data_IF_999045744691
#
_entry.id   IF_999045744691
#
_cell.length_a   1.000
_cell.length_b   1.000
_cell.length_c   1.000
_cell.angle_alpha   90.00
_cell.angle_beta   90.00
_cell.angle_gamma   90.00
#
_symmetry.space_group_name_H-M   'P 1'
#
loop_
_entity.id
_entity.type
_entity.pdbx_description
1 polymer ?
#
# COMPACT_ATOMS: atom_id res chain seq x y z
N UNK A 1 -9.84 15.83 2.06
CA UNK A 1 -10.17 17.53 2.58
C UNK A 1 -8.92 18.08 2.40
N UNK A 2 -8.96 19.44 2.05
CA UNK A 2 -7.78 19.82 2.25
C UNK A 2 -7.13 20.20 3.70
N UNK A 3 -5.34 19.92 3.50
CA UNK A 3 -5.16 20.24 4.81
C UNK A 3 -5.59 21.44 5.66
N UNK A 4 -6.03 21.28 6.94
CA UNK A 4 -6.58 22.40 7.82
C UNK A 4 -5.60 23.64 7.71
N UNK A 5 -5.98 24.77 7.85
CA UNK A 5 -4.64 25.84 8.33
C UNK A 5 -4.23 26.05 9.42
N UNK A 6 -3.39 26.20 9.90
CA UNK A 6 -2.41 26.61 11.39
C UNK A 6 -2.90 26.88 12.75
N UNK A 7 -4.29 27.53 12.60
CA UNK A 7 -5.09 28.14 13.40
C UNK A 7 -6.33 26.85 13.33
N UNK A 8 -6.30 26.29 12.39
CA UNK A 8 -7.53 25.19 12.73
C UNK A 8 -6.63 24.12 13.59
N UNK A 9 -5.32 23.56 13.09
CA UNK A 9 -4.80 23.02 13.69
C UNK A 9 -4.46 23.19 15.27
N UNK A 10 -4.13 24.43 15.48
CA UNK A 10 -4.15 24.78 16.90
C UNK A 10 -5.06 24.64 17.81
N UNK A 11 -6.24 24.93 17.50
CA UNK A 11 -8.07 24.84 17.88
C UNK A 11 -7.98 23.23 18.39
N UNK A 12 -7.63 22.50 17.15
CA UNK A 12 -8.04 20.82 17.39
C UNK A 12 -7.21 20.72 18.27
N UNK A 13 -5.84 21.12 18.46
CA UNK A 13 -5.20 20.17 19.63
C UNK A 13 -5.68 20.86 21.11
N UNK A 14 -5.86 21.86 21.17
CA UNK A 14 -6.52 22.76 22.42
C UNK A 14 -8.17 21.66 22.95
N UNK A 15 -8.73 21.69 21.82
CA UNK A 15 -9.96 20.49 22.06
C UNK A 15 -9.57 19.35 22.28
N UNK A 16 -8.76 18.90 21.78
CA UNK A 16 -8.41 17.31 22.76
C UNK A 16 -7.97 17.03 23.66
N UNK A 17 -6.99 18.65 24.20
CA UNK A 17 -6.45 18.57 25.45
C UNK A 17 -7.71 18.69 26.38
N UNK A 18 -8.57 19.41 26.05
CA UNK A 18 -9.59 20.03 27.11
C UNK A 18 -10.61 19.29 27.22
N UNK A 19 -11.31 18.14 26.01
CA UNK A 19 -12.23 17.51 25.82
C UNK A 19 -12.76 16.49 26.83
N UNK A 20 -11.28 15.83 27.54
CA UNK A 20 -11.17 14.97 28.31
C UNK A 20 -12.04 15.20 29.57
N UNK A 21 -11.69 16.50 29.99
CA UNK A 21 -11.72 17.28 31.47
C UNK A 21 -13.14 18.21 31.53
N UNK A 22 -13.26 18.53 30.43
CA UNK A 22 -14.78 19.07 29.98
C UNK A 22 -15.52 18.66 28.79
N UNK A 23 -17.43 18.97 29.12
CA UNK A 23 -18.05 19.12 28.38
C UNK A 23 -17.59 19.86 26.66
N UNK A 24 -18.19 19.96 26.02
CA UNK A 24 -18.11 20.42 24.71
C UNK A 24 -18.53 22.15 24.40
N UNK A 25 -19.78 21.80 25.79
CA UNK A 25 -20.48 23.47 25.97
C UNK A 25 -19.23 23.86 26.85
N UNK A 26 -18.27 23.22 28.04
CA UNK A 26 -17.90 23.99 28.73
C UNK A 26 -16.73 24.66 27.80
N UNK A 27 -16.15 23.83 26.76
CA UNK A 27 -14.89 24.50 26.11
C UNK A 27 -15.25 25.37 25.34
N UNK A 28 -16.38 25.51 24.77
CA UNK A 28 -17.16 26.88 24.11
C UNK A 28 -16.61 27.87 24.47
N UNK A 29 -17.13 27.95 26.07
CA UNK A 29 -17.33 29.00 26.78
C UNK A 29 -16.21 29.32 27.31
N UNK A 30 -14.97 28.39 27.35
CA UNK A 30 -13.67 29.09 27.26
C UNK A 30 -12.90 29.37 26.37
N UNK A 31 -13.13 29.15 25.29
CA UNK A 31 -12.41 29.55 24.11
C UNK A 31 -13.06 30.87 23.53
N UNK A 32 -14.49 30.72 24.00
CA UNK A 32 -14.80 32.66 23.95
C UNK A 32 -14.40 33.59 25.51
N UNK A 33 -14.32 33.07 26.52
CA UNK A 33 -14.01 34.22 27.40
C UNK A 33 -13.31 33.92 27.96
N UNK A 34 -11.95 33.42 27.55
CA UNK A 34 -10.63 33.09 28.61
C UNK A 34 -9.45 33.90 27.48
N UNK A 35 -8.78 34.67 28.30
CA UNK A 35 -7.90 35.42 27.12
C UNK A 35 -6.79 34.33 26.84
N UNK A 36 -6.35 33.23 27.24
CA UNK A 36 -5.33 32.54 26.58
C UNK A 36 -6.01 31.59 25.34
N UNK A 37 -6.96 31.94 25.12
CA UNK A 37 -7.68 31.36 24.16
C UNK A 37 -7.91 32.81 23.19
N UNK A 38 -7.24 33.64 23.10
CA UNK A 38 -8.04 34.43 22.34
C UNK A 38 -7.40 35.09 20.90
N UNK A 39 -6.54 34.23 20.77
CA UNK A 39 -5.50 34.39 19.20
C UNK A 39 -6.31 33.55 18.39
N UNK A 40 -6.93 32.57 18.72
CA UNK A 40 -8.30 32.24 17.47
C UNK A 40 -9.61 32.48 17.74
N UNK A 41 -10.31 32.13 16.56
CA UNK A 41 -11.76 32.88 16.71
C UNK A 41 -12.48 31.45 16.95
N UNK A 42 -13.75 32.07 17.36
CA UNK A 42 -15.33 30.94 18.06
C UNK A 42 -15.20 30.15 16.79
N UNK A 43 -15.17 31.33 15.63
CA UNK A 43 -15.69 30.46 14.78
C UNK A 43 -14.93 29.14 14.26
N UNK A 44 -13.81 30.10 14.21
CA UNK A 44 -11.92 28.74 13.89
C UNK A 44 -12.35 27.32 15.19
N UNK A 45 -12.54 27.86 15.81
CA UNK A 45 -12.61 27.01 17.51
C UNK A 45 -13.79 25.42 16.82
N UNK A 46 -15.16 26.40 16.22
CA UNK A 46 -16.19 25.35 15.91
C UNK A 46 -15.78 25.12 14.51
N UNK A 47 -14.55 25.39 13.33
CA UNK A 47 -14.56 24.73 12.11
C UNK A 47 -13.35 23.19 12.64
N UNK A 48 -12.39 23.38 13.73
CA UNK A 48 -11.73 22.96 14.15
C UNK A 48 -12.60 21.66 14.96
N UNK A 49 -13.71 21.83 15.67
CA UNK A 49 -14.27 20.55 16.30
C UNK A 49 -14.89 19.83 14.85
N UNK A 50 -15.60 20.52 14.23
CA UNK A 50 -16.31 19.99 12.73
C UNK A 50 -15.32 19.05 12.49
N UNK A 51 -14.04 19.68 11.94
CA UNK A 51 -13.20 18.76 11.34
C UNK A 51 -12.57 17.37 12.47
N UNK A 52 -12.20 17.76 13.33
CA UNK A 52 -12.43 16.58 14.62
C UNK A 52 -13.13 15.15 14.28
N UNK A 53 -14.12 15.93 14.53
CA UNK A 53 -15.59 15.02 14.22
C UNK A 53 -15.92 13.79 13.02
N UNK A 54 -15.35 14.70 12.00
CA UNK A 54 -15.38 14.26 10.54
C UNK A 54 -13.83 13.36 10.44
N UNK A 55 -13.02 13.87 11.25
CA UNK A 55 -11.45 13.39 11.33
C UNK A 55 -11.62 11.95 12.35
N UNK A 56 -12.68 11.69 12.58
CA UNK A 56 -13.33 10.59 14.01
C UNK A 56 -12.28 10.49 15.03
N UNK A 57 -11.59 12.10 15.30
CA UNK A 57 -11.19 11.91 16.03
C UNK A 57 -11.33 12.17 17.94
N UNK A 58 -12.62 12.65 17.82
CA UNK A 58 -13.69 12.62 19.26
C UNK A 58 -13.96 11.28 19.60
N UNK A 59 -13.99 10.28 18.98
CA UNK A 59 -14.40 8.76 18.99
C UNK A 59 -13.39 7.76 19.90
N UNK A 60 -12.62 8.84 20.46
CA UNK A 60 -11.21 7.99 20.73
C UNK A 60 -10.81 6.70 21.13
N UNK A 61 -10.22 6.55 19.90
CA UNK A 61 -9.57 4.89 19.69
C UNK A 61 -7.70 5.06 20.30
N UNK A 62 -7.31 6.08 20.25
CA UNK A 62 -6.11 6.79 20.81
C UNK A 62 -5.02 7.42 21.75
N UNK A 63 -6.15 7.13 22.56
CA UNK A 63 -5.61 8.03 24.43
C UNK A 63 -4.00 7.90 24.57
N UNK A 64 -3.33 6.81 24.11
CA UNK A 64 -1.99 6.12 24.16
C UNK A 64 -0.82 7.16 23.47
N UNK A 65 -1.31 7.92 22.34
CA UNK A 65 -0.42 8.60 21.45
C UNK A 65 -0.78 10.23 21.85
N UNK A 66 -0.07 11.30 21.81
CA UNK A 66 0.27 12.71 21.85
C UNK A 66 -0.83 13.25 21.31
N UNK A 67 -1.12 14.29 21.85
CA UNK A 67 -2.73 14.88 20.63
C UNK A 67 -1.89 15.26 19.29
N UNK A 68 -1.10 16.54 19.76
CA UNK A 68 -0.13 16.47 18.30
C UNK A 68 -0.15 15.63 17.61
N UNK A 69 -0.07 14.48 17.74
CA UNK A 69 0.34 13.11 16.76
C UNK A 69 -0.89 12.54 16.36
N UNK A 70 -2.13 12.48 17.00
CA UNK A 70 -3.69 12.10 16.48
C UNK A 70 -3.46 13.25 15.61
N UNK A 71 -3.36 14.56 15.87
CA UNK A 71 -3.99 15.99 15.03
C UNK A 71 -2.84 16.02 13.92
N UNK A 72 -2.05 15.39 13.90
CA UNK A 72 -0.66 15.00 12.53
C UNK A 72 -1.16 14.25 11.86
N UNK A 73 -1.55 12.59 12.31
CA UNK A 73 -1.91 11.84 11.67
C UNK A 73 -3.40 11.88 10.28
N UNK A 74 -4.16 12.79 11.99
CA UNK A 74 -5.40 12.91 10.82
C UNK A 74 -5.17 13.94 9.73
N UNK A 75 -4.32 15.27 9.95
CA UNK A 75 -4.23 15.91 9.01
C UNK A 75 -3.55 15.64 7.25
N UNK A 76 -2.41 14.66 7.88
CA UNK A 76 -1.85 13.52 6.59
C UNK A 76 -2.43 12.60 6.02
N UNK A 77 -3.52 11.89 6.83
CA UNK A 77 -4.64 11.24 6.28
C UNK A 77 -6.02 11.56 5.42
N UNK A 78 -6.40 13.24 5.73
CA UNK A 78 -7.66 13.38 5.37
C UNK A 78 -7.35 14.23 4.43
N UNK A 79 -5.67 14.38 4.02
CA UNK A 79 -5.28 14.88 2.87
C UNK A 79 -5.36 14.41 1.30
N UNK A 80 -6.43 14.27 0.36
CA UNK A 80 -5.80 13.78 -0.87
C UNK A 80 -4.38 14.30 -1.41
N UNK A 81 -3.66 14.67 -0.47
CA UNK A 81 -2.29 15.03 -1.49
C UNK A 81 -1.84 13.17 -2.43
N UNK A 82 -1.90 13.92 -3.50
CA UNK A 82 -0.97 12.86 -4.61
C UNK A 82 0.13 11.75 -4.36
N UNK A 83 0.65 12.47 -3.57
CA UNK A 83 1.97 12.38 -2.79
C UNK A 83 2.09 11.35 -1.90
N UNK A 84 0.84 11.11 -0.86
CA UNK A 84 0.42 10.00 0.10
C UNK A 84 0.26 8.89 -0.59
N UNK A 85 -0.10 8.36 -1.86
CA UNK A 85 -0.46 7.79 -1.92
C UNK A 85 1.09 6.91 -2.54
N UNK A 86 1.65 7.61 -2.86
CA UNK A 86 3.26 7.09 -3.33
C UNK A 86 4.74 7.79 -2.40
N UNK A 87 3.96 7.42 -1.11
CA UNK A 87 4.97 7.89 0.15
C UNK A 87 6.04 7.30 -0.32
N UNK A 88 6.56 5.69 -0.36
CA UNK A 88 7.26 4.82 -0.35
C UNK A 88 8.41 5.40 -1.14
N UNK A 89 7.70 5.92 -2.31
CA UNK A 89 8.84 6.46 -3.82
C UNK A 89 9.45 8.19 -3.37
N UNK A 90 8.16 8.77 -2.72
CA UNK A 90 8.71 10.08 -3.37
C UNK A 90 9.10 10.39 -1.83
N UNK A 91 8.80 9.62 -0.45
CA UNK A 91 9.56 10.48 0.82
C UNK A 91 9.97 9.61 1.36
N UNK A 92 11.79 9.03 1.02
CA UNK A 92 12.07 8.35 1.26
C UNK A 92 13.36 8.52 2.54
N UNK A 93 13.42 9.69 3.06
CA UNK A 93 14.16 10.12 3.59
C UNK A 93 13.61 11.59 4.23
N UNK A 94 13.83 11.86 5.69
CA UNK A 94 13.29 13.37 6.37
C UNK A 94 13.26 14.58 4.96
N UNK A 95 14.64 14.45 4.42
CA UNK A 95 14.85 15.98 3.71
C UNK A 95 13.47 15.98 2.57
N UNK A 96 13.04 14.48 2.25
CA UNK A 96 12.56 14.99 0.59
C UNK A 96 10.63 15.27 1.79
N UNK A 97 10.97 15.44 2.60
CA UNK A 97 9.22 15.86 3.21
C UNK A 97 8.10 16.89 2.72
N UNK A 98 7.28 16.90 1.95
CA UNK A 98 6.56 17.94 1.39
C UNK A 98 6.36 18.98 2.37
N UNK A 99 6.09 20.26 1.77
CA UNK A 99 6.15 21.51 2.21
C UNK A 99 5.03 21.41 2.98
N UNK A 100 4.19 20.92 3.06
CA UNK A 100 2.74 20.98 3.69
C UNK A 100 2.87 20.23 4.92
N UNK A 101 3.56 18.46 4.97
CA UNK A 101 3.72 18.03 6.07
C UNK A 101 4.77 18.69 7.01
N UNK A 102 5.76 19.70 6.30
CA UNK A 102 7.17 19.88 7.21
C UNK A 102 6.18 21.27 7.97
N UNK A 103 5.50 22.25 7.03
CA UNK A 103 4.55 23.34 8.43
C UNK A 103 3.70 22.62 9.50
N UNK A 104 3.13 21.26 8.93
CA UNK A 104 2.03 21.10 9.95
C UNK A 104 3.13 20.40 11.33
N UNK A 105 4.08 19.66 11.05
CA UNK A 105 5.00 19.01 11.97
C UNK A 105 5.81 19.93 12.58
N UNK A 106 6.31 21.61 11.85
CA UNK A 106 6.86 22.92 12.45
C UNK A 106 5.86 23.15 13.87
N UNK A 107 4.61 23.32 13.05
CA UNK A 107 3.16 23.96 13.83
C UNK A 107 3.04 22.89 15.04
N UNK A 108 2.88 21.65 15.08
CA UNK A 108 2.76 20.91 16.32
C UNK A 108 4.09 20.54 16.89
N UNK A 109 5.65 20.98 16.60
CA UNK A 109 6.70 20.96 17.58
C UNK A 109 7.42 20.15 17.02
N UNK A 110 6.91 19.01 16.09
CA UNK A 110 7.95 17.87 15.50
C UNK A 110 8.90 18.04 14.90
N UNK A 111 10.31 17.11 14.89
CA UNK A 111 10.86 17.19 13.86
C UNK A 111 10.59 17.03 13.03
N UNK A 112 11.52 17.00 11.48
CA UNK A 112 11.31 15.84 10.42
C UNK A 112 11.73 15.08 10.40
N UNK A 113 12.15 14.11 11.02
CA UNK A 113 12.81 12.77 11.51
C UNK A 113 11.43 12.18 11.93
N UNK A 114 11.01 12.87 13.44
CA UNK A 114 9.34 12.77 14.05
C UNK A 114 7.99 12.42 12.53
N UNK A 115 7.68 13.61 11.81
CA UNK A 115 6.99 13.21 10.65
C UNK A 115 7.39 12.57 10.01
N UNK A 116 8.29 12.31 9.46
CA UNK A 116 8.93 11.67 8.56
C UNK A 116 8.66 9.75 9.19
N UNK A 117 9.19 9.86 10.53
CA UNK A 117 8.63 8.76 10.88
C UNK A 117 7.26 8.13 11.07
N UNK A 118 6.16 9.04 11.30
CA UNK A 118 4.88 8.86 11.40
C UNK A 118 4.35 8.35 9.91
N UNK A 119 4.59 9.65 8.97
CA UNK A 119 4.37 9.29 7.88
C UNK A 119 4.47 7.64 7.03
N UNK A 120 5.60 7.51 7.13
CA UNK A 120 5.94 5.80 7.36
C UNK A 120 5.20 5.06 7.88
N UNK A 121 4.76 5.26 9.09
CA UNK A 121 4.11 4.10 9.94
C UNK A 121 2.38 4.50 9.40
N UNK A 122 1.91 5.37 9.26
CA UNK A 122 0.47 6.26 8.47
C UNK A 122 0.56 5.31 6.77
N UNK A 123 1.44 5.60 6.30
CA UNK A 123 1.75 4.66 5.10
C UNK A 123 1.68 3.64 5.07
N UNK A 124 2.47 2.74 5.45
CA UNK A 124 2.65 1.16 5.80
C UNK A 124 1.23 1.02 6.10
N UNK A 125 0.79 1.45 7.09
CA UNK A 125 -0.95 0.60 7.52
C UNK A 125 -1.76 0.79 6.34
N UNK A 126 -1.90 1.79 5.83
CA UNK A 126 -2.83 2.05 4.61
C UNK A 126 -2.26 0.96 3.56
N UNK A 127 -0.83 1.27 3.53
CA UNK A 127 -0.71 0.02 1.98
C UNK A 127 -0.69 -1.39 2.14
N UNK A 128 -0.29 -1.78 3.43
CA UNK A 128 -0.56 -3.28 3.53
C UNK A 128 -2.27 -3.46 3.46
N UNK A 129 -3.12 -2.94 4.04
CA UNK A 129 -4.56 -3.12 3.80
C UNK A 129 -4.60 -3.31 2.06
N UNK A 130 -4.28 -1.90 1.30
CA UNK A 130 -4.59 -1.88 0.20
C UNK A 130 -4.05 -2.81 -0.80
N UNK A 131 -2.81 -3.31 -0.34
CA UNK A 131 -1.77 -4.52 -1.13
C UNK A 131 -2.01 -5.34 -0.97
N UNK A 132 -3.84 -5.75 0.22
CA UNK A 132 -3.83 -6.95 0.51
C UNK A 132 -5.10 -7.09 -0.10
N UNK A 133 -5.82 -5.93 -0.43
CA UNK A 133 -7.09 -5.96 -1.35
C UNK A 133 -6.28 -5.86 -3.24
N UNK A 134 -5.46 -5.78 -3.18
CA UNK A 134 -4.81 -5.20 -4.91
C UNK A 134 -4.57 -6.82 -4.92
N UNK A 135 -3.92 -7.43 -4.22
CA UNK A 135 -2.96 -8.96 -3.92
C UNK A 135 -4.56 -9.40 -4.27
N UNK A 136 -5.23 -10.02 -3.47
CA UNK A 136 -6.40 -10.54 -4.16
C UNK A 136 -7.50 -10.52 -4.68
N UNK A 137 -7.50 -9.13 -5.51
CA UNK A 137 -8.55 -8.62 -6.52
C UNK A 137 -7.49 -9.13 -7.80
N UNK A 138 -6.54 -9.16 -8.01
CA UNK A 138 -5.32 -9.71 -8.95
C UNK A 138 -5.41 -11.43 -8.91
N UNK A 139 -4.92 -11.35 -7.85
CA UNK A 139 -5.46 -13.17 -7.90
C UNK A 139 -6.56 -13.92 -8.77
N UNK A 140 -7.66 -13.25 -8.37
CA UNK A 140 -9.06 -13.55 -8.14
C UNK A 140 -9.16 -13.53 -9.88
N UNK A 141 -8.84 -12.46 -10.42
CA UNK A 141 -9.03 -11.80 -11.86
C UNK A 141 -8.27 -12.70 -12.54
N UNK A 142 -6.94 -12.97 -12.00
CA UNK A 142 -6.14 -14.16 -12.99
C UNK A 142 -6.97 -15.26 -13.26
N UNK A 143 -7.58 -15.86 -11.59
CA UNK A 143 -7.95 -17.08 -11.73
C UNK A 143 -9.14 -17.42 -12.59
N UNK A 144 -9.96 -16.28 -13.25
CA UNK A 144 -11.35 -16.07 -13.52
C UNK A 144 -10.65 -16.27 -14.75
N UNK A 145 -9.79 -15.18 -15.69
CA UNK A 145 -9.01 -15.06 -16.72
C UNK A 145 -8.48 -16.71 -17.20
N UNK A 146 -7.80 -17.26 -16.85
CA UNK A 146 -7.25 -18.52 -16.68
C UNK A 146 -8.25 -19.76 -17.40
N UNK A 147 -9.32 -19.97 -16.23
CA UNK A 147 -10.21 -20.71 -16.35
C UNK A 147 -11.31 -20.24 -17.47
N UNK A 148 -11.80 -19.35 -17.87
CA UNK A 148 -12.12 -18.40 -18.92
C UNK A 148 -11.08 -19.09 -20.52
N UNK A 149 -10.22 -18.59 -20.73
CA UNK A 149 -9.40 -18.95 -21.78
C UNK A 149 -8.60 -20.53 -21.85
N UNK A 150 -8.11 -20.49 -20.71
CA UNK A 150 -7.30 -21.85 -21.13
C UNK A 150 -8.00 -23.24 -20.27
N UNK A 151 -7.74 -24.28 -21.38
CA UNK A 151 -8.35 -25.11 -21.68
C UNK A 151 -7.51 -26.19 -20.54
N UNK A 152 -7.71 -26.19 -19.18
CA UNK A 152 -6.89 -26.64 -18.17
C UNK A 152 -7.47 -26.37 -17.03
N UNK A 153 -7.76 -27.60 -15.80
CA UNK A 153 -7.92 -27.52 -14.08
C UNK A 153 -7.20 -26.21 -13.96
N UNK A 154 -7.74 -25.40 -13.38
CA UNK A 154 -7.53 -24.23 -12.33
C UNK A 154 -7.60 -24.71 -10.85
N UNK A 155 -6.64 -24.13 -10.19
CA UNK A 155 -6.85 -24.26 -8.84
C UNK A 155 -6.12 -23.15 -8.36
N UNK A 156 -7.24 -22.43 -7.16
CA UNK A 156 -6.38 -21.38 -6.45
C UNK A 156 -6.21 -21.80 -5.26
N UNK A 157 -4.67 -22.22 -5.34
CA UNK A 157 -4.42 -22.96 -3.95
C UNK A 157 -4.03 -21.99 -2.93
N UNK A 158 -3.91 -20.90 -2.61
CA UNK A 158 -3.76 -19.23 -1.85
C UNK A 158 -5.24 -19.81 -1.24
N UNK A 159 -6.52 -20.03 -1.64
CA UNK A 159 -7.76 -20.07 -1.22
C UNK A 159 -7.76 -21.44 -0.04
N UNK A 160 -6.74 -22.47 -0.30
CA UNK A 160 -6.78 -23.22 0.65
C UNK A 160 -5.45 -24.30 1.17
N UNK A 161 -4.25 -23.47 1.12
CA UNK A 161 -2.98 -23.51 1.65
C UNK A 161 -2.03 -22.61 1.38
N UNK A 162 -1.59 -21.86 2.49
CA UNK A 162 -0.25 -20.87 2.11
C UNK A 162 0.83 -21.27 2.15
N UNK A 163 0.97 -23.12 2.73
CA UNK A 163 2.24 -24.22 2.75
C UNK A 163 2.92 -24.04 1.45
N UNK A 164 2.05 -23.75 0.45
CA UNK A 164 2.87 -24.22 -1.12
C UNK A 164 4.21 -23.30 -1.50
N UNK A 165 3.99 -22.00 -1.29
CA UNK A 165 4.72 -21.04 -1.67
C UNK A 165 4.56 -20.91 -3.41
N UNK A 166 3.27 -21.08 -3.77
CA UNK A 166 2.57 -20.58 -5.16
C UNK A 166 0.91 -19.84 -4.60
N UNK A 167 0.36 -19.11 -5.81
CA UNK A 167 -1.09 -19.19 -5.37
C UNK A 167 -2.17 -19.45 -6.28
N UNK A 168 -1.71 -19.76 -7.36
CA UNK A 168 -2.55 -20.84 -8.35
C UNK A 168 -1.65 -22.10 -9.08
N UNK A 169 -2.37 -23.13 -9.28
CA UNK A 169 -1.88 -23.99 -10.13
C UNK A 169 -3.13 -24.17 -11.58
N UNK A 170 -2.16 -23.89 -12.56
CA UNK A 170 -2.92 -24.23 -13.73
C UNK A 170 -1.72 -25.84 -14.26
N UNK A 171 -3.07 -27.21 -14.55
CA UNK A 171 -2.72 -28.42 -15.08
C UNK A 171 -3.35 -28.31 -16.29
N UNK A 172 -1.83 -28.55 -17.21
CA UNK A 172 -2.28 -28.78 -18.88
C UNK A 172 -1.44 -29.89 -18.69
N UNK A 173 -1.81 -30.90 -19.64
CA UNK A 173 -1.67 -32.12 -19.42
C UNK A 173 -0.17 -31.97 -20.94
N UNK A 174 0.99 -32.02 -20.20
CA UNK A 174 1.49 -32.90 -19.14
C UNK A 174 2.01 -32.78 -18.02
N UNK A 175 2.16 -31.13 -17.97
CA UNK A 175 2.57 -30.36 -16.78
C UNK A 175 1.98 -29.48 -16.08
N UNK A 176 1.88 -29.42 -14.90
CA UNK A 176 1.08 -28.01 -14.13
C UNK A 176 2.22 -26.87 -14.12
N UNK A 177 1.66 -25.96 -13.97
CA UNK A 177 2.25 -24.74 -14.16
C UNK A 177 2.14 -23.91 -12.85
N UNK A 178 2.79 -23.83 -11.93
CA UNK A 178 1.99 -22.70 -10.35
C UNK A 178 3.28 -21.44 -10.66
N UNK A 179 1.71 -20.26 -10.34
CA UNK A 179 1.92 -19.53 -10.37
C UNK A 179 1.93 -18.47 -9.34
N UNK A 180 3.01 -18.05 -8.56
CA UNK A 180 2.73 -16.43 -7.58
C UNK A 180 2.45 -15.61 -8.29
N UNK A 181 1.62 -14.73 -7.73
CA UNK A 181 0.51 -13.72 -8.28
C UNK A 181 1.41 -12.34 -7.47
N UNK A 182 1.70 -10.98 -7.77
CA UNK A 182 2.08 -9.70 -7.33
C UNK A 182 1.22 -8.91 -8.56
N UNK A 183 0.33 -8.68 -7.44
CA UNK A 183 -0.84 -7.40 -8.08
C UNK A 183 -0.43 -5.78 -7.91
N UNK A 184 -0.85 -5.17 -8.70
CA UNK A 184 -0.45 -3.48 -8.51
C UNK A 184 -1.49 -2.53 -9.21
N UNK A 185 -1.47 -1.35 -8.32
CA UNK A 185 -2.22 -0.69 -9.90
C UNK A 185 -1.51 0.37 -10.35
N UNK A 186 -0.58 0.30 -9.84
CA UNK A 186 0.86 1.26 -10.46
C UNK A 186 1.14 1.04 -11.97
N UNK A 187 1.45 2.26 -12.68
CA UNK A 187 2.20 2.16 -14.11
C UNK A 187 3.60 2.37 -13.94
N UNK A 188 4.63 1.95 -14.69
CA UNK A 188 5.68 1.93 -14.74
C UNK A 188 6.43 0.73 -13.96
N UNK A 189 7.46 0.83 -13.12
CA UNK A 189 7.89 -0.09 -12.26
C UNK A 189 7.62 -1.25 -11.15
N UNK A 190 7.62 -2.25 -11.12
CA UNK A 190 6.53 -3.37 -10.19
C UNK A 190 7.89 -3.46 -8.99
N UNK A 191 6.89 -3.28 -8.28
CA UNK A 191 7.18 -3.64 -6.58
C UNK A 191 7.18 -4.71 -5.74
N UNK A 192 7.72 -5.72 -5.76
CA UNK A 192 7.78 -7.27 -5.42
C UNK A 192 8.11 -7.39 -4.15
N UNK A 193 7.24 -7.73 -3.16
CA UNK A 193 7.18 -8.40 -2.39
C UNK A 193 7.40 -10.07 -1.76
N UNK A 194 9.10 -10.59 -1.83
CA UNK A 194 8.88 -11.73 -2.45
C UNK A 194 9.37 -12.62 -0.64
N UNK A 195 8.99 -13.34 -0.02
CA UNK A 195 9.25 -14.30 1.22
C UNK A 195 10.41 -15.55 0.79
N UNK A 196 11.06 -15.42 1.50
CA UNK A 196 12.36 -16.96 1.63
C UNK A 196 11.38 -17.98 1.26
N UNK A 197 9.97 -18.50 1.68
CA UNK A 197 9.56 -19.56 1.50
C UNK A 197 9.22 -19.77 -0.40
N UNK A 198 8.77 -18.20 -0.93
CA UNK A 198 8.46 -18.28 -1.91
C UNK A 198 9.99 -18.44 -3.13
N UNK A 199 11.00 -17.83 -2.57
CA UNK A 199 11.88 -17.71 -2.96
C UNK A 199 12.34 -19.41 -3.31
N UNK A 200 12.85 -19.62 -1.98
CA UNK A 200 13.34 -21.55 -2.18
C UNK A 200 12.07 -22.39 -2.87
N UNK A 201 10.97 -22.18 -2.89
CA UNK A 201 10.03 -22.73 -3.50
C UNK A 201 10.36 -22.42 -5.20
N UNK A 202 10.69 -21.31 -5.83
CA UNK A 202 10.86 -21.01 -6.90
C UNK A 202 12.44 -21.80 -7.45
N UNK A 203 13.58 -22.16 -6.33
CA UNK A 203 14.93 -22.45 -6.69
C UNK A 203 14.76 -23.96 -6.97
N UNK A 204 13.27 -24.72 -6.21
CA UNK A 204 12.77 -26.19 -6.61
C UNK A 204 12.04 -26.56 -7.12
N UNK A 205 11.44 -25.85 -7.56
CA UNK A 205 10.30 -26.32 -8.46
C UNK A 205 10.29 -25.13 -9.63
N UNK A 206 10.49 -25.99 -10.92
CA UNK A 206 10.91 -25.43 -12.57
C UNK A 206 9.92 -25.26 -12.96
N UNK A 207 8.51 -25.16 -12.40
CA UNK A 207 7.14 -25.06 -13.34
C UNK A 207 6.59 -23.75 -12.75
N UNK A 208 7.07 -23.21 -10.99
CA UNK A 208 7.14 -21.83 -10.46
C UNK A 208 7.34 -20.79 -11.82
N UNK A 209 6.29 -20.07 -11.51
CA UNK A 209 6.62 -18.88 -12.44
C UNK A 209 6.04 -17.58 -11.72
N UNK A 210 6.68 -16.07 -11.29
CA UNK A 210 6.11 -15.27 -10.72
C UNK A 210 5.44 -14.14 -11.95
N UNK A 211 4.12 -13.97 -11.78
CA UNK A 211 3.22 -13.33 -12.59
C UNK A 211 3.04 -12.24 -12.15
N UNK A 212 3.09 -10.96 -12.67
CA UNK A 212 2.66 -9.60 -12.26
C UNK A 212 1.55 -9.43 -12.92
N UNK A 213 0.82 -8.92 -12.10
CA UNK A 213 -1.03 -8.72 -12.57
C UNK A 213 -0.91 -6.93 -12.26
N UNK A 214 -0.98 -5.99 -13.45
CA UNK A 214 -1.65 -4.76 -13.51
C UNK A 214 -3.03 -4.67 -13.65
N UNK A 215 -4.16 -4.44 -12.93
CA UNK A 215 -5.31 -4.07 -12.29
C UNK A 215 -5.44 -2.51 -12.66
N UNK A 216 -6.46 -1.90 -12.99
CA UNK A 216 -7.26 -0.64 -12.99
C UNK A 216 -7.50 -0.07 -11.85
N UNK A 217 -7.70 1.19 -12.09
CA UNK A 217 -9.13 1.33 -10.34
C UNK A 217 -10.09 0.80 -10.36
N UNK A 218 -10.68 -0.19 -10.97
CA UNK A 218 -11.93 -0.84 -11.14
C UNK A 218 -11.53 -2.16 -10.79
N UNK A 219 -10.37 -2.33 -10.26
CA UNK A 219 -9.41 -3.95 -10.23
C UNK A 219 -9.72 -4.61 -11.48
N UNK A 220 -9.81 -4.44 -12.88
CA UNK A 220 -9.84 -5.36 -13.93
C UNK A 220 -8.66 -5.15 -14.39
N UNK A 221 -8.15 -6.69 -14.73
CA UNK A 221 -6.42 -6.64 -15.40
C UNK A 221 -6.58 -6.10 -16.85
N UNK A 222 -5.35 -5.00 -16.70
CA UNK A 222 -4.61 -4.45 -18.14
C UNK A 222 -3.62 -4.66 -18.36
N UNK A 223 -2.60 -5.48 -17.40
CA UNK A 223 -1.23 -6.27 -18.01
C UNK A 223 -0.95 -7.08 -17.26
N UNK A 224 -0.50 -8.30 -18.07
CA UNK A 224 0.10 -10.12 -17.44
C UNK A 224 1.46 -9.49 -17.74
N UNK A 225 2.47 -10.26 -16.71
CA UNK A 225 3.85 -10.11 -17.38
C UNK A 225 4.42 -11.56 -16.44
N UNK A 226 5.16 -11.71 -16.86
CA UNK A 226 6.44 -12.75 -16.17
C UNK A 226 7.46 -12.12 -15.56
N UNK A 227 8.38 -12.11 -14.36
CA UNK A 227 9.10 -12.12 -14.31
C UNK A 227 10.42 -12.91 -14.16
N UNK A 228 11.30 -12.82 -14.77
CA UNK A 228 12.36 -13.97 -14.55
C UNK A 228 13.08 -14.82 -13.44
N UNK A 229 13.17 -15.77 -13.62
CA UNK A 229 13.31 -16.48 -12.19
C UNK A 229 14.95 -16.48 -11.74
N UNK A 230 15.52 -16.10 -13.23
CA UNK A 230 17.13 -15.71 -13.25
C UNK A 230 17.48 -14.52 -12.95
N UNK A 231 16.96 -13.52 -13.30
CA UNK A 231 16.66 -11.94 -12.71
C UNK A 231 16.45 -11.88 -10.86
N UNK A 232 15.41 -12.53 -10.62
CA UNK A 232 15.08 -12.43 -9.60
C UNK A 232 16.01 -13.22 -7.71
N UNK A 233 16.77 -14.33 -8.74
CA UNK A 233 17.72 -15.09 -8.10
C UNK A 233 18.99 -14.32 -8.08
N UNK A 234 19.66 -13.31 -9.02
CA UNK A 234 20.50 -12.72 -9.18
C UNK A 234 20.47 -11.25 -8.10
N UNK A 235 18.79 -10.76 -8.03
CA UNK A 235 18.88 -9.17 -7.39
C UNK A 235 18.27 -9.70 -5.14
N UNK A 236 18.07 -10.86 -5.32
CA UNK A 236 17.99 -11.31 -3.76
C UNK A 236 19.29 -11.05 -2.84
N UNK A 237 18.91 -10.56 -1.99
CA UNK A 237 19.87 -10.79 -1.04
C UNK A 237 20.51 -11.99 -0.75
N UNK A 238 21.96 -12.04 -0.27
CA UNK A 238 22.97 -13.17 0.33
C UNK A 238 22.79 -13.66 1.73
N UNK A 239 22.82 -14.69 2.13
CA UNK A 239 22.92 -14.90 3.53
C UNK A 239 24.27 -15.31 3.73
N UNK A 240 25.04 -14.23 4.72
CA UNK A 240 26.49 -14.19 5.09
C UNK A 240 27.29 -14.64 6.00
N UNK A 241 26.06 -15.35 6.69
CA UNK A 241 26.25 -16.60 7.90
C UNK A 241 25.29 -17.21 8.55
N UNK A 242 25.72 -18.41 9.08
CA UNK A 242 24.87 -19.12 9.36
C UNK A 242 23.64 -18.71 10.95
N UNK A 243 23.97 -17.41 11.48
CA UNK A 243 23.28 -17.27 12.32
C UNK A 243 22.09 -16.00 12.14
N UNK A 244 22.04 -15.40 10.86
CA UNK A 244 21.52 -14.43 10.22
C UNK A 244 20.95 -14.47 8.77
N UNK A 245 19.16 -14.61 8.20
CA UNK A 245 19.08 -14.83 7.21
C UNK A 245 17.90 -14.04 7.13
N UNK A 246 18.01 -13.96 5.61
CA UNK A 246 16.87 -13.01 5.36
C UNK A 246 15.41 -13.82 5.44
N UNK A 247 14.32 -13.24 5.62
CA UNK A 247 12.91 -13.96 5.61
C UNK A 247 11.71 -13.30 4.91
N UNK A 248 12.41 -12.05 4.05
CA UNK A 248 11.46 -11.49 2.78
C UNK A 248 12.31 -10.32 2.51
N UNK A 249 12.20 -9.98 0.53
CA UNK A 249 12.58 -9.07 0.49
C UNK A 249 11.93 -8.25 -0.20
N UNK A 250 12.10 -6.62 -0.69
CA UNK A 250 12.01 -6.32 -1.67
C UNK A 250 12.19 -6.06 -2.82
N UNK A 251 11.77 -5.98 -4.05
CA UNK A 251 12.61 -6.11 -5.15
C UNK A 251 11.85 -5.02 -6.17
N UNK A 252 12.48 -4.41 -6.34
CA UNK A 252 11.96 -3.16 -7.87
C UNK A 252 12.53 -3.51 -9.37
N UNK A 253 11.70 -4.13 -9.78
CA UNK A 253 11.55 -4.98 -11.24
C UNK A 253 11.41 -3.67 -12.34
N UNK A 254 12.41 -3.00 -13.20
CA UNK A 254 12.32 -2.17 -14.12
C UNK A 254 11.40 -3.17 -15.15
N UNK A 255 10.46 -2.10 -15.84
CA UNK A 255 9.66 -2.56 -17.16
C UNK A 255 10.59 -3.18 -17.95
N UNK A 256 12.01 -3.10 -18.51
CA UNK A 256 12.57 -3.96 -19.41
C UNK A 256 12.87 -5.61 -18.91
N UNK A 257 12.70 -6.05 -17.66
CA UNK A 257 12.83 -6.84 -17.72
C UNK A 257 11.80 -7.93 -17.06
N UNK A 258 10.20 -7.21 -17.51
CA UNK A 258 8.90 -8.04 -17.40
C UNK A 258 8.67 -8.84 -18.93
N UNK A 259 8.67 -9.93 -19.06
CA UNK A 259 8.13 -10.50 -19.80
C UNK A 259 6.43 -10.31 -20.34
N UNK A 260 6.17 -9.89 -21.01
CA UNK A 260 4.47 -9.75 -21.12
C UNK A 260 4.18 -11.21 -21.54
N UNK A 261 2.63 -11.29 -20.85
CA UNK A 261 1.82 -12.98 -20.54
C UNK A 261 2.52 -13.75 -19.58
N UNK A 262 1.91 -15.33 -19.74
CA UNK A 262 2.50 -16.07 -19.29
C UNK A 262 3.58 -17.07 -20.34
N UNK A 263 4.26 -17.05 -20.38
CA UNK A 263 5.29 -18.41 -21.49
C UNK A 263 4.93 -19.52 -21.26
N UNK A 264 4.35 -20.05 -20.36
CA UNK A 264 4.31 -21.38 -20.42
C UNK A 264 2.70 -21.57 -20.71
N UNK A 265 1.87 -20.87 -21.14
CA UNK A 265 0.96 -20.29 -21.53
C UNK A 265 0.51 -19.97 -23.34
N UNK A 266 1.83 -19.91 -23.98
CA UNK A 266 1.82 -19.66 -25.40
C UNK A 266 1.67 -20.27 -25.99
N UNK A 267 1.89 -21.44 -25.80
CA UNK A 267 1.47 -22.95 -26.64
C UNK A 267 0.49 -23.16 -26.99
N UNK A 268 -0.48 -22.46 -26.00
CA UNK A 268 -2.06 -23.28 -25.79
C UNK A 268 -2.93 -23.00 -26.94
N UNK A 269 -3.46 -23.71 -28.42
CA UNK A 269 -3.86 -23.19 -29.19
C UNK A 269 -5.27 -23.16 -28.95
N UNK A 270 -5.79 -21.43 -28.64
CA UNK A 270 -6.87 -21.42 -28.48
C UNK A 270 -7.25 -20.22 -29.68
N UNK A 271 -7.84 -20.42 -30.43
CA UNK A 271 -9.21 -19.77 -30.85
C UNK A 271 -9.76 -18.43 -29.76
N UNK A 272 -9.42 -17.58 -29.51
CA UNK A 272 -9.78 -16.70 -28.49
C UNK A 272 -8.64 -16.53 -27.27
N UNK A 273 -7.61 -16.88 -26.99
CA UNK A 273 -6.91 -16.64 -25.70
C UNK A 273 -6.86 -15.26 -25.65
N UNK A 274 -6.91 -14.81 -24.35
CA UNK A 274 -6.69 -13.40 -23.93
C UNK A 274 -5.21 -13.61 -24.86
N UNK A 275 -5.36 -11.75 -25.04
CA UNK A 275 -4.17 -11.16 -25.30
C UNK A 275 -3.22 -10.40 -24.14
N UNK A 276 -3.93 -10.32 -22.82
CA UNK A 276 -3.03 -10.54 -21.78
C UNK A 276 -2.51 -11.68 -21.28
N UNK A 277 -2.83 -12.67 -21.58
CA UNK A 277 -2.04 -14.11 -21.23
C UNK A 277 -0.87 -14.48 -22.19
N UNK A 278 -1.65 -13.86 -23.38
CA UNK A 278 -0.36 -14.34 -24.72
C UNK A 278 0.65 -13.50 -24.41
N UNK A 279 0.85 -12.46 -23.78
CA UNK A 279 1.47 -11.45 -23.87
C UNK A 279 1.57 -10.42 -25.15
N UNK A 280 0.65 -10.50 -25.78
CA UNK A 280 0.05 -9.16 -27.01
C UNK A 280 0.14 -7.60 -26.38
N UNK A 281 -0.28 -7.66 -25.11
CA UNK A 281 -0.57 -6.59 -24.44
C UNK A 281 0.78 -6.28 -23.36
N UNK A 282 1.97 -5.48 -23.85
CA UNK A 282 2.86 -5.20 -23.20
C UNK A 282 2.58 -4.22 -21.49
N UNK A 283 3.32 -4.79 -20.90
CA UNK A 283 3.91 -4.09 -19.46
C UNK A 283 3.97 -2.28 -19.97
N UNK A 284 3.26 -1.93 -19.48
CA UNK A 284 3.14 -0.29 -19.61
C UNK A 284 4.26 0.27 -18.91
N UNK A 285 5.11 0.92 -19.53
CA UNK A 285 6.29 1.93 -18.64
C UNK A 285 5.66 3.17 -18.70
#
# INVERSE_FOLDING_TARGET
MAIPSDRILRAAVRWLELLPHSSPARCRALFTTHTDYSDITPTQYELAYVWLREAGLLRDPERSRSVELRVFSAAMSSSPAAWFADADILVREPSELPADALRVADLLGFSAEEAHGEIVAMWGKVDLERRQQVGAAGELALVKLLAKYVPARVDHVAAVSDGHGYDIAVHTAPLATHLEVKSTLRRGRLTIHLSRHEFETMRRDAQWLLVAVRLTSELVPAAIATVPSDWISANVPVDHTISGRWEACRLEAPPEVLQPGIPALAGIPADNCSALLTGEIRWPG
#
